data_IF_614390915833
#
_entry.id   IF_614390915833
#
_cell.length_a   1.000
_cell.length_b   1.000
_cell.length_c   1.000
_cell.angle_alpha   90.00
_cell.angle_beta   90.00
_cell.angle_gamma   90.00
#
_symmetry.space_group_name_H-M   'P 1'
#
loop_
_entity.id
_entity.type
_entity.pdbx_description
1 polymer ?
#
# COMPACT_ATOMS: atom_id res chain seq x y z
N UNK A 1 -11.11 20.78 -1.93
CA UNK A 1 -12.12 20.09 -1.16
C UNK A 1 -12.92 18.87 -1.35
N UNK A 2 -12.69 18.06 -1.13
CA UNK A 2 -13.71 16.13 -1.56
C UNK A 2 -12.59 15.24 -1.47
N UNK A 3 -11.23 14.70 -1.80
CA UNK A 3 -10.49 13.57 -1.23
C UNK A 3 -10.59 13.93 -0.10
N UNK A 4 -10.45 12.44 0.52
CA UNK A 4 -10.61 11.58 1.83
C UNK A 4 -8.92 11.22 1.51
N UNK A 5 -7.97 11.30 2.48
CA UNK A 5 -7.03 10.58 2.54
C UNK A 5 -6.51 10.56 3.92
N UNK A 6 -5.70 9.00 3.83
CA UNK A 6 -4.89 8.85 5.12
C UNK A 6 -4.04 8.08 4.68
N UNK A 7 -2.95 8.43 5.99
CA UNK A 7 -1.57 8.05 5.75
C UNK A 7 -0.71 7.71 6.89
N UNK A 8 0.17 6.53 6.73
CA UNK A 8 0.55 6.20 8.19
C UNK A 8 1.51 7.33 8.46
N UNK A 9 2.25 8.76 7.87
CA UNK A 9 2.68 10.15 8.13
C UNK A 9 1.69 10.66 8.85
N UNK A 10 0.60 10.69 8.84
CA UNK A 10 -0.31 11.13 10.02
C UNK A 10 -0.31 10.54 11.10
N UNK A 11 -0.04 8.97 11.34
CA UNK A 11 0.07 8.50 12.48
C UNK A 11 1.38 8.84 13.30
N UNK A 12 2.53 9.35 12.88
CA UNK A 12 3.69 9.55 13.33
C UNK A 12 4.01 11.06 14.05
N UNK A 13 4.40 10.66 15.14
CA UNK A 13 4.91 12.28 15.60
C UNK A 13 6.58 12.20 15.37
N UNK A 14 6.81 13.22 15.12
CA UNK A 14 8.29 13.95 14.85
C UNK A 14 9.51 13.81 15.68
N UNK A 15 9.22 13.31 16.55
CA UNK A 15 9.45 13.43 17.94
C UNK A 15 10.41 11.66 17.80
N UNK A 16 9.95 10.77 17.47
CA UNK A 16 9.67 9.14 17.62
C UNK A 16 9.95 8.86 16.55
N UNK A 17 11.33 8.41 16.25
CA UNK A 17 11.45 7.30 15.33
C UNK A 17 11.33 6.11 15.66
N UNK A 18 10.14 5.78 14.50
CA UNK A 18 9.47 4.60 14.47
C UNK A 18 10.03 3.26 13.51
N UNK A 19 10.74 2.47 14.10
CA UNK A 19 11.28 1.94 13.14
C UNK A 19 9.78 0.74 12.62
N UNK A 20 9.63 0.80 11.60
CA UNK A 20 8.09 -0.11 11.13
C UNK A 20 9.05 -1.51 10.00
N UNK A 21 8.68 -2.41 11.09
CA UNK A 21 9.13 -3.44 10.90
C UNK A 21 7.95 -4.18 9.84
N UNK A 22 7.97 -5.33 9.04
CA UNK A 22 7.03 -5.98 7.79
C UNK A 22 5.55 -6.15 9.03
N UNK A 23 5.44 -6.84 10.03
CA UNK A 23 4.56 -7.33 10.54
C UNK A 23 3.49 -5.98 10.82
N UNK A 24 4.66 -4.95 11.38
CA UNK A 24 3.77 -3.51 11.33
C UNK A 24 3.01 -2.99 10.51
N UNK A 25 3.56 -2.76 9.14
CA UNK A 25 3.38 -2.27 7.70
C UNK A 25 1.98 -3.09 7.14
N UNK A 26 1.84 -4.42 7.70
CA UNK A 26 1.03 -5.48 7.36
C UNK A 26 -0.41 -4.84 8.36
N UNK A 27 -0.74 -5.04 9.82
CA UNK A 27 -1.50 -4.33 10.70
C UNK A 27 -1.94 -2.67 10.48
N UNK A 28 -0.72 -2.20 9.78
CA UNK A 28 -1.26 -0.64 9.67
C UNK A 28 -2.27 -0.52 8.16
N UNK A 29 -2.00 -1.45 6.86
CA UNK A 29 -2.18 -1.39 6.34
C UNK A 29 -4.16 -1.74 6.55
N UNK A 30 -4.32 -3.08 7.26
CA UNK A 30 -5.20 -3.79 7.59
C UNK A 30 -6.45 -2.12 8.54
N UNK A 31 -5.31 -1.53 9.27
CA UNK A 31 -6.30 -0.55 10.44
C UNK A 31 -6.45 0.54 9.16
N UNK A 32 -5.70 1.00 8.13
CA UNK A 32 -6.01 2.28 7.26
C UNK A 32 -7.41 1.33 6.10
N UNK A 33 -7.42 0.40 6.02
CA UNK A 33 -8.08 -0.27 5.09
C UNK A 33 -10.02 -0.42 5.86
N UNK A 34 -9.67 -1.25 7.45
CA UNK A 34 -10.91 -1.48 8.01
C UNK A 34 -11.21 -0.54 8.78
N UNK A 35 -10.33 0.19 9.39
CA UNK A 35 -10.85 1.14 10.70
C UNK A 35 -10.16 2.67 10.36
N UNK A 36 -10.67 3.17 9.13
CA UNK A 36 -10.74 4.68 8.69
C UNK A 36 -11.96 4.19 8.03
N UNK A 37 -12.84 5.59 8.42
CA UNK A 37 -14.13 6.39 7.88
C UNK A 37 -14.44 6.69 6.32
N UNK A 38 -13.79 5.80 5.65
CA UNK A 38 -13.77 6.60 3.83
C UNK A 38 -15.39 6.68 3.32
N UNK A 39 -16.44 5.94 4.25
CA UNK A 39 -17.89 6.13 3.62
C UNK A 39 -17.97 5.50 2.29
N UNK A 40 -18.74 6.16 1.52
CA UNK A 40 -18.97 5.60 0.01
C UNK A 40 -17.51 6.54 -0.51
N UNK A 41 -17.19 5.56 -1.19
CA UNK A 41 -16.01 6.47 -2.45
C UNK A 41 -16.73 5.04 -3.50
N UNK A 42 -16.32 6.00 -4.75
CA UNK A 42 -16.19 5.29 -6.34
C UNK A 42 -14.75 4.48 -6.50
N UNK A 43 -13.38 4.57 -5.59
CA UNK A 43 -12.47 4.50 -5.82
C UNK A 43 -11.34 4.70 -5.01
N UNK A 44 -10.87 3.68 -4.53
CA UNK A 44 -9.55 3.98 -3.02
C UNK A 44 -8.43 3.46 -3.77
N UNK A 45 -7.57 4.83 -4.27
CA UNK A 45 -6.23 4.42 -4.05
C UNK A 45 -5.36 3.69 -3.48
N UNK A 46 -4.15 3.05 -3.55
CA UNK A 46 -3.42 2.67 -1.98
C UNK A 46 -2.09 2.39 -2.97
N UNK A 47 -1.61 3.68 -1.96
CA UNK A 47 0.24 3.43 -2.48
C UNK A 47 1.07 2.61 -1.49
N UNK A 48 1.22 1.62 -2.50
CA UNK A 48 1.90 0.67 -2.10
C UNK A 48 3.94 0.55 -1.80
N UNK A 49 4.20 0.32 -1.16
CA UNK A 49 5.79 0.23 -0.41
C UNK A 49 6.08 -0.91 -1.88
N UNK A 50 7.64 -0.44 -2.27
CA UNK A 50 8.25 -1.57 -3.27
C UNK A 50 8.33 -3.01 -3.04
N UNK A 51 8.32 -3.72 -4.24
CA UNK A 51 8.49 -5.02 -3.61
C UNK A 51 7.62 -6.10 -3.71
N UNK A 52 7.85 -6.89 -3.48
CA UNK A 52 7.29 -8.37 -3.38
C UNK A 52 6.32 -8.85 -1.84
N UNK A 53 6.55 -7.98 -1.32
CA UNK A 53 6.43 -8.86 0.07
C UNK A 53 4.91 -9.05 0.81
N UNK A 54 4.84 -9.32 2.00
CA UNK A 54 4.00 -9.50 2.58
C UNK A 54 2.76 -8.46 2.73
N UNK A 55 2.93 -7.28 2.21
CA UNK A 55 2.15 -6.20 2.28
C UNK A 55 1.19 -6.59 1.22
N UNK A 56 1.37 -6.97 -0.15
CA UNK A 56 0.97 -6.79 -1.51
C UNK A 56 -0.18 -8.35 -1.07
N UNK A 57 0.08 -9.29 -0.57
CA UNK A 57 -0.63 -10.37 0.03
C UNK A 57 -1.40 -10.35 1.09
N UNK A 58 -1.20 -9.53 1.52
CA UNK A 58 -2.38 -9.12 2.90
C UNK A 58 -3.17 -8.12 2.41
N UNK A 59 -3.05 -7.39 1.17
CA UNK A 59 -3.75 -6.44 0.43
C UNK A 59 -4.81 -7.43 -0.68
N UNK A 60 -4.31 -8.16 -0.71
CA UNK A 60 -5.02 -9.58 -2.03
C UNK A 60 -6.22 -10.21 -0.45
N UNK A 61 -5.38 -10.47 0.42
CA UNK A 61 -6.37 -11.26 1.08
C UNK A 61 -7.44 -10.43 1.74
N UNK A 62 -7.00 -9.02 2.07
CA UNK A 62 -7.98 -8.41 3.18
C UNK A 62 -9.28 -7.31 1.87
N UNK A 63 -8.74 -6.96 0.60
CA UNK A 63 -9.42 -6.29 -0.15
C UNK A 63 -9.24 -7.10 -1.18
N UNK A 64 -10.90 -7.06 -1.98
CA UNK A 64 -10.74 -7.44 -3.58
C UNK A 64 -10.15 -6.42 -4.76
N UNK A 65 -8.86 -6.34 -5.03
CA UNK A 65 -8.52 -5.60 -5.70
C UNK A 65 -9.16 -5.57 -7.47
N UNK A 66 -9.36 -4.53 -7.69
CA UNK A 66 -10.28 -4.47 -9.02
C UNK A 66 -8.91 -3.98 -9.88
N UNK A 67 -7.80 -3.74 -9.58
CA UNK A 67 -6.49 -3.92 -10.27
C UNK A 67 -5.74 -3.20 -10.02
N UNK A 68 -4.32 -3.03 -10.80
CA UNK A 68 -2.94 -2.69 -9.87
C UNK A 68 -2.76 -1.97 -11.38
N UNK A 69 -2.01 -0.46 -10.80
CA UNK A 69 -0.66 0.28 -11.61
C UNK A 69 0.20 -0.12 -10.99
N UNK A 70 1.70 -0.74 -12.08
CA UNK A 70 2.72 -1.07 -12.01
C UNK A 70 3.31 0.58 -12.86
N UNK A 71 4.51 0.96 -12.05
CA UNK A 71 4.88 2.21 -12.04
C UNK A 71 6.67 1.59 -11.85
N UNK A 72 7.09 2.16 -13.43
CA UNK A 72 8.94 1.39 -13.61
C UNK A 72 9.45 2.28 -14.04
N UNK A 73 10.94 2.21 -14.32
CA UNK A 73 11.66 3.01 -14.76
C UNK A 73 12.44 2.30 -16.11
N UNK A 74 13.02 2.74 -17.49
CA UNK A 74 13.65 2.01 -18.31
C UNK A 74 14.55 1.47 -18.04
N UNK A 75 15.56 1.44 -16.97
CA UNK A 75 16.36 0.48 -16.32
C UNK A 75 15.65 -1.10 -16.38
N UNK A 76 16.53 -2.13 -16.85
CA UNK A 76 16.94 -3.36 -16.59
C UNK A 76 16.30 -4.14 -15.67
N UNK A 77 17.46 -3.49 -14.36
CA UNK A 77 16.72 -4.15 -12.93
C UNK A 77 14.87 -3.91 -12.87
N UNK A 78 14.77 -2.15 -13.06
CA UNK A 78 13.38 -1.74 -12.95
C UNK A 78 12.65 -2.42 -13.51
N UNK A 79 12.57 -2.94 -14.97
CA UNK A 79 11.79 -3.82 -15.76
C UNK A 79 11.22 -4.98 -14.67
N UNK A 80 12.69 -5.63 -14.69
CA UNK A 80 12.17 -6.87 -14.09
C UNK A 80 11.48 -7.14 -12.28
N UNK A 81 11.70 -5.96 -11.98
CA UNK A 81 11.03 -6.52 -10.47
C UNK A 81 9.31 -5.86 -10.88
N UNK A 82 9.62 -5.18 -12.33
CA UNK A 82 8.12 -4.48 -12.58
C UNK A 82 7.33 -6.28 -12.74
N UNK A 83 7.69 -6.93 -13.94
CA UNK A 83 6.96 -7.57 -13.87
C UNK A 83 6.55 -9.31 -12.97
N UNK A 84 7.93 -9.01 -12.00
CA UNK A 84 7.69 -9.90 -11.01
C UNK A 84 6.01 -9.09 -10.16
N UNK A 85 5.98 -8.24 -10.06
CA UNK A 85 5.02 -7.14 -9.18
C UNK A 85 3.79 -7.44 -10.47
N UNK A 86 3.69 -7.82 -11.69
CA UNK A 86 3.15 -7.99 -12.45
C UNK A 86 2.23 -9.70 -12.48
N UNK A 87 3.15 -10.37 -12.12
CA UNK A 87 2.90 -11.59 -11.77
C UNK A 87 2.31 -12.31 -10.29
N UNK A 88 2.18 -10.48 -9.17
CA UNK A 88 1.47 -11.14 -8.01
C UNK A 88 0.06 -10.46 -7.86
N UNK A 89 -0.42 -9.81 -8.83
CA UNK A 89 -2.01 -8.79 -8.52
C UNK A 89 -2.58 -9.81 -10.29
#
# INVERSE_FOLDING_TARGET
HGLKTMSMGYLVNERTPMVWRGPMAGGALTQMLEQTLWGELDFLVIDMPPGTGDIQLTLSQKARVSGAVIVTTPQDIALLDARKGIEMF
#
